data_IF_217196132873
#
_entry.id   IF_217196132873
#
_cell.length_a   1.000
_cell.length_b   1.000
_cell.length_c   1.000
_cell.angle_alpha   90.00
_cell.angle_beta   90.00
_cell.angle_gamma   90.00
#
_symmetry.space_group_name_H-M   'P 1'
#
loop_
_entity.id
_entity.type
_entity.pdbx_description
1 polymer ?
#
# COMPACT_ATOMS: atom_id res chain seq x y z
N UNK A 1 54.30 44.51 -7.84
CA UNK A 1 52.77 44.51 -7.70
C UNK A 1 51.95 43.36 -8.09
N UNK A 2 51.57 42.31 -7.15
CA UNK A 2 51.17 40.85 -7.36
C UNK A 2 49.72 41.16 -8.04
N UNK A 3 48.83 41.10 -9.19
CA UNK A 3 47.62 41.32 -9.76
C UNK A 3 46.79 40.32 -8.79
N UNK A 4 45.72 40.10 -8.64
CA UNK A 4 44.91 39.33 -7.92
C UNK A 4 43.52 39.35 -8.38
N UNK A 5 43.11 37.94 -9.58
CA UNK A 5 42.61 38.16 -10.25
C UNK A 5 40.98 37.38 -9.42
N UNK A 6 40.23 38.08 -9.39
CA UNK A 6 39.24 37.74 -8.74
C UNK A 6 38.19 36.87 -9.56
N UNK A 7 37.55 35.66 -9.28
CA UNK A 7 36.77 34.89 -10.62
C UNK A 7 35.12 35.11 -9.56
N UNK A 8 34.57 35.77 -10.18
CA UNK A 8 33.13 35.14 -9.40
C UNK A 8 32.33 34.22 -10.14
N UNK A 9 32.23 33.09 -9.88
CA UNK A 9 31.09 31.93 -10.75
C UNK A 9 29.93 31.94 -10.75
N UNK A 10 29.10 32.59 -11.19
CA UNK A 10 27.65 32.03 -10.74
C UNK A 10 27.45 30.80 -11.46
N UNK A 11 26.43 30.15 -10.23
CA UNK A 11 25.63 28.90 -10.11
C UNK A 11 24.80 28.75 -11.00
N UNK A 12 24.39 28.56 -11.65
CA UNK A 12 22.87 28.41 -12.32
C UNK A 12 22.26 27.43 -11.38
N UNK A 13 20.57 27.37 -10.72
CA UNK A 13 20.03 26.49 -10.13
C UNK A 13 19.26 26.39 -11.13
N UNK A 14 18.73 24.70 -11.27
CA UNK A 14 17.41 24.75 -12.53
C UNK A 14 16.86 24.24 -11.42
N UNK A 15 15.76 24.84 -10.81
CA UNK A 15 14.79 23.93 -10.74
C UNK A 15 13.64 22.75 -12.00
N UNK A 16 13.67 21.87 -11.57
CA UNK A 16 13.11 21.02 -12.71
C UNK A 16 11.63 21.22 -11.71
N UNK A 17 10.54 21.80 -12.47
CA UNK A 17 9.21 21.72 -12.44
C UNK A 17 8.45 20.34 -13.00
N UNK A 18 8.18 19.25 -12.08
CA UNK A 18 7.50 18.25 -12.85
C UNK A 18 6.39 18.45 -13.01
N UNK A 19 5.20 18.27 -13.97
CA UNK A 19 4.15 18.27 -14.16
C UNK A 19 3.32 17.47 -13.07
N UNK A 20 2.06 17.93 -13.04
CA UNK A 20 0.68 17.02 -11.83
C UNK A 20 -0.38 17.84 -11.99
N UNK A 21 -1.10 16.74 -11.67
CA UNK A 21 -2.24 17.05 -11.88
C UNK A 21 -3.03 17.28 -10.62
N UNK A 22 -3.72 18.64 -10.60
CA UNK A 22 -4.61 18.82 -9.13
C UNK A 22 -5.85 18.92 -9.19
N UNK A 23 -6.75 18.25 -8.58
CA UNK A 23 -7.99 18.56 -8.53
C UNK A 23 -8.39 19.43 -7.45
N UNK A 24 -9.01 20.36 -7.56
CA UNK A 24 -9.42 21.31 -6.64
C UNK A 24 -11.42 20.90 -6.58
N UNK A 25 -11.80 20.59 -7.35
CA UNK A 25 -13.38 20.16 -7.56
C UNK A 25 -13.80 19.14 -7.80
N UNK A 26 -13.95 18.68 -9.06
CA UNK A 26 -14.82 17.03 -9.09
C UNK A 26 -14.01 16.20 -11.03
N UNK A 27 -13.21 15.59 -10.60
CA UNK A 27 -12.80 14.39 -11.91
C UNK A 27 -13.72 13.01 -11.34
N UNK A 28 -14.73 12.79 -12.96
CA UNK A 28 -15.26 12.27 -12.92
C UNK A 28 -14.92 11.12 -14.03
N UNK A 29 -14.59 10.07 -13.82
CA UNK A 29 -14.28 9.24 -15.03
C UNK A 29 -15.73 7.92 -15.25
N UNK A 30 -16.09 8.11 -16.31
CA UNK A 30 -17.12 7.43 -16.47
C UNK A 30 -17.11 6.13 -16.86
N UNK A 31 -17.77 5.11 -16.61
CA UNK A 31 -18.55 3.67 -16.79
C UNK A 31 -17.46 3.05 -18.17
N UNK A 32 -16.71 2.59 -18.30
CA UNK A 32 -16.25 2.23 -19.75
C UNK A 32 -14.92 2.83 -20.25
N UNK A 33 -14.93 4.13 -19.54
CA UNK A 33 -13.51 5.07 -19.73
C UNK A 33 -12.37 4.18 -19.33
N UNK A 34 -10.99 4.40 -20.24
CA UNK A 34 -9.62 3.98 -19.94
C UNK A 34 -9.07 5.50 -19.73
N UNK A 35 -8.54 5.85 -18.98
CA UNK A 35 -7.75 7.22 -18.64
C UNK A 35 -6.28 6.67 -17.94
N UNK A 36 -5.07 7.61 -18.37
CA UNK A 36 -3.86 7.30 -18.25
C UNK A 36 -3.05 8.55 -17.00
N UNK A 37 -3.07 8.97 -15.99
CA UNK A 37 -2.24 9.87 -15.09
C UNK A 37 -0.73 9.58 -15.29
N UNK A 38 -0.15 10.29 -16.37
CA UNK A 38 0.93 9.83 -16.64
C UNK A 38 2.46 10.72 -15.96
N UNK A 39 1.15 11.13 -14.75
CA UNK A 39 2.21 12.32 -13.47
C UNK A 39 1.70 12.25 -12.48
N UNK A 40 2.05 12.93 -11.45
CA UNK A 40 1.65 13.16 -10.40
C UNK A 40 0.03 13.54 -9.92
N UNK A 41 -0.81 13.11 -9.08
CA UNK A 41 -1.89 13.83 -8.63
C UNK A 41 -1.91 13.93 -7.39
N UNK A 42 -2.62 15.27 -7.12
CA UNK A 42 -2.79 15.68 -5.99
C UNK A 42 -4.34 15.62 -6.22
N UNK A 43 -4.79 15.38 -4.88
CA UNK A 43 -6.73 16.09 -4.96
C UNK A 43 -6.85 16.06 -3.74
N UNK A 44 -7.82 17.69 -3.93
CA UNK A 44 -8.11 18.32 -2.90
C UNK A 44 -10.02 18.73 -3.11
N UNK A 45 -10.46 17.73 -3.80
CA UNK A 45 -11.49 17.76 -4.54
C UNK A 45 -12.24 16.31 -4.54
N UNK A 46 -13.15 15.87 -5.51
CA UNK A 46 -13.88 14.16 -5.23
C UNK A 46 -13.32 13.97 -6.61
N UNK A 47 -12.68 12.57 -6.68
CA UNK A 47 -12.56 12.11 -7.40
C UNK A 47 -13.54 10.64 -7.59
N UNK A 48 -14.26 10.73 -8.79
CA UNK A 48 -14.98 9.40 -9.03
C UNK A 48 -14.56 8.59 -9.96
N UNK A 49 -14.28 7.16 -9.52
CA UNK A 49 -13.63 6.43 -10.80
C UNK A 49 -14.88 5.08 -10.92
N UNK A 50 -15.58 4.94 -11.94
CA UNK A 50 -16.01 3.98 -12.49
C UNK A 50 -15.20 3.44 -13.45
N UNK A 51 -14.70 3.97 -14.30
CA UNK A 51 -14.21 3.12 -15.16
C UNK A 51 -12.20 2.54 -15.27
N UNK A 52 -11.68 2.13 -15.86
CA UNK A 52 -10.20 2.36 -16.01
C UNK A 52 -8.87 2.77 -15.77
N UNK A 53 -8.22 3.21 -14.47
CA UNK A 53 -7.49 4.42 -14.44
C UNK A 53 -5.78 3.50 -14.51
N UNK A 54 -5.07 3.82 -15.24
CA UNK A 54 -3.63 3.45 -15.11
C UNK A 54 -3.02 4.94 -14.35
N UNK A 55 -2.49 4.69 -13.55
CA UNK A 55 -1.50 5.59 -12.23
C UNK A 55 -0.33 5.40 -12.73
N UNK A 56 0.66 5.88 -13.05
CA UNK A 56 1.58 6.42 -13.47
C UNK A 56 2.39 7.02 -12.59
N UNK A 57 1.93 7.88 -11.94
CA UNK A 57 3.04 9.26 -10.92
C UNK A 57 2.52 8.57 -9.75
N UNK A 58 2.69 9.13 -8.27
CA UNK A 58 1.99 9.47 -6.96
C UNK A 58 0.82 9.47 -6.81
N UNK A 59 0.19 9.28 -6.11
CA UNK A 59 -1.18 10.15 -5.55
C UNK A 59 -1.22 10.72 -4.16
N UNK A 60 -1.30 11.98 -4.46
CA UNK A 60 -1.74 12.59 -2.85
C UNK A 60 -3.61 12.69 -2.97
N UNK A 61 -3.79 12.40 -1.74
CA UNK A 61 -5.57 12.34 -1.85
C UNK A 61 -5.68 12.60 -0.61
N UNK A 62 -6.18 14.29 -0.38
CA UNK A 62 -6.38 15.32 0.89
C UNK A 62 -7.98 15.12 1.05
N UNK A 63 -9.03 14.28 0.06
CA UNK A 63 -10.28 14.80 -0.11
C UNK A 63 -10.80 13.00 -0.55
N UNK A 64 -12.02 13.36 -0.74
CA UNK A 64 -12.65 12.14 -1.56
C UNK A 64 -12.48 11.42 -2.86
N UNK A 65 -12.29 10.00 -2.89
CA UNK A 65 -12.56 9.40 -3.44
C UNK A 65 -13.57 8.64 -3.63
N UNK A 66 -14.30 8.33 -4.49
CA UNK A 66 -15.45 6.77 -4.88
C UNK A 66 -14.66 6.11 -6.10
N UNK A 67 -14.86 5.05 -5.57
CA UNK A 67 -14.28 3.97 -6.60
C UNK A 67 -15.45 2.68 -6.97
N UNK A 68 -15.61 2.58 -8.20
CA UNK A 68 -16.27 1.08 -8.74
C UNK A 68 -15.94 0.91 -9.74
N UNK A 69 -14.76 1.51 -10.23
CA UNK A 69 -13.75 1.13 -11.39
C UNK A 69 -12.56 0.13 -10.63
N UNK A 70 -11.30 0.11 -11.52
CA UNK A 70 -10.54 -0.19 -11.46
C UNK A 70 -9.30 0.51 -11.85
N UNK A 71 -8.26 0.72 -10.56
CA UNK A 71 -6.91 1.41 -10.85
C UNK A 71 -6.06 0.06 -10.65
N UNK A 72 -4.92 1.21 -11.86
CA UNK A 72 -3.83 -0.28 -12.31
C UNK A 72 -2.60 0.69 -12.13
N UNK A 73 -2.10 0.23 -10.83
CA UNK A 73 -0.20 1.07 -10.84
C UNK A 73 0.86 0.49 -11.34
N UNK A 74 1.29 1.08 -12.62
CA UNK A 74 1.63 0.62 -13.60
C UNK A 74 2.87 1.87 -14.27
N UNK A 75 3.31 2.69 -13.38
CA UNK A 75 4.15 3.50 -13.36
C UNK A 75 6.24 3.51 -13.60
N UNK A 76 6.69 4.00 -14.24
CA UNK A 76 7.65 3.35 -14.18
C UNK A 76 8.92 3.80 -13.60
N UNK A 77 9.09 3.58 -11.82
CA UNK A 77 9.72 4.58 -10.65
C UNK A 77 8.66 3.98 -9.42
N UNK A 78 9.06 3.40 -8.25
CA UNK A 78 8.51 2.91 -7.27
C UNK A 78 7.34 4.26 -7.32
N UNK A 79 5.60 4.34 -6.45
CA UNK A 79 4.87 5.56 -6.62
C UNK A 79 4.48 5.35 -5.18
N UNK A 80 4.28 6.51 -4.31
CA UNK A 80 3.86 6.74 -3.68
C UNK A 80 2.06 6.77 -3.30
N UNK A 81 1.60 6.25 -2.66
CA UNK A 81 -0.27 6.73 -1.95
C UNK A 81 -0.07 7.27 -0.81
N UNK A 82 -0.83 8.72 -0.35
CA UNK A 82 -0.32 9.43 0.22
C UNK A 82 -1.60 10.02 0.83
N UNK A 83 -1.60 11.21 1.92
CA UNK A 83 -2.85 12.01 1.74
C UNK A 83 -3.23 12.58 3.63
N UNK A 84 -4.71 12.52 3.54
CA UNK A 84 -4.91 13.00 5.10
C UNK A 84 -6.12 12.26 5.46
N UNK A 85 -6.51 11.28 4.37
CA UNK A 85 -7.61 10.44 4.30
C UNK A 85 -7.32 8.90 3.90
N UNK A 86 -7.98 7.76 4.18
CA UNK A 86 -7.66 6.65 3.83
C UNK A 86 -8.22 6.98 2.14
N UNK A 87 -7.79 5.85 1.16
CA UNK A 87 -7.59 5.96 -0.21
C UNK A 87 -8.87 4.67 -0.42
N UNK A 88 -9.98 5.34 -0.87
CA UNK A 88 -11.27 3.88 -0.74
C UNK A 88 -11.10 3.41 -2.41
N UNK A 89 -10.50 2.13 -3.04
CA UNK A 89 -10.76 1.62 -4.50
C UNK A 89 -11.76 0.52 -4.35
N UNK A 90 -12.16 0.47 -5.56
CA UNK A 90 -12.95 -0.77 -5.62
C UNK A 90 -12.11 -1.83 -5.84
N UNK A 91 -10.88 -1.99 -6.98
CA UNK A 91 -10.47 -2.80 -7.83
C UNK A 91 -9.20 -2.20 -8.09
N UNK A 92 -7.67 -2.87 -7.39
CA UNK A 92 -6.46 -2.24 -7.74
C UNK A 92 -5.88 -3.78 -8.60
N UNK A 93 -4.61 -3.03 -9.52
CA UNK A 93 -3.99 -3.93 -10.09
C UNK A 93 -2.69 -3.29 -9.98
N UNK A 94 -1.56 -4.19 -8.74
CA UNK A 94 -0.28 -3.81 -8.52
C UNK A 94 0.46 -4.33 -9.75
N UNK A 95 1.38 -3.88 -10.64
CA UNK A 95 1.93 -3.88 -11.61
C UNK A 95 3.43 -3.16 -11.21
N UNK A 96 3.32 -2.49 -10.05
CA UNK A 96 4.92 -1.54 -9.81
C UNK A 96 4.84 -1.61 -8.59
N UNK A 97 5.84 -1.07 -8.28
CA UNK A 97 6.45 -1.30 -6.53
C UNK A 97 5.38 0.31 -5.45
N UNK A 98 5.00 -0.17 -4.94
CA UNK A 98 4.44 0.82 -3.96
C UNK A 98 4.51 1.09 -2.84
N UNK A 99 4.51 2.63 -2.41
CA UNK A 99 4.76 2.77 -1.11
C UNK A 99 3.37 3.58 -0.31
N UNK A 100 2.56 2.71 0.61
CA UNK A 100 1.66 3.31 1.46
C UNK A 100 1.88 4.33 2.36
N UNK A 101 2.26 5.28 2.25
CA UNK A 101 1.60 6.58 3.37
C UNK A 101 0.35 6.85 4.42
N UNK A 102 -0.77 6.43 3.65
CA UNK A 102 -1.94 6.39 4.10
C UNK A 102 -2.79 5.05 4.20
N UNK A 103 -3.74 4.56 4.90
CA UNK A 103 -4.19 3.49 4.21
C UNK A 103 -5.24 3.06 3.51
N UNK A 104 -4.84 1.49 2.56
CA UNK A 104 -5.44 2.14 1.13
C UNK A 104 -6.44 0.91 1.59
N UNK A 105 -8.06 1.15 1.85
CA UNK A 105 -9.23 -0.21 1.43
C UNK A 105 -9.61 -0.24 -0.14
N UNK A 106 -9.70 -1.79 0.00
CA UNK A 106 -9.95 -2.52 -1.38
C UNK A 106 -11.79 -2.97 -0.94
N UNK A 107 -12.43 -2.79 -1.86
CA UNK A 107 -13.73 -3.30 -1.51
C UNK A 107 -14.70 -4.15 -2.42
N UNK A 108 -13.07 -4.68 -3.13
CA UNK A 108 -13.67 -5.84 -3.73
C UNK A 108 -12.15 -6.62 -4.71
N UNK A 109 -11.26 -6.42 -5.31
CA UNK A 109 -10.30 -7.09 -5.32
C UNK A 109 -8.50 -6.44 -5.75
N UNK A 110 -7.53 -7.31 -4.89
CA UNK A 110 -6.35 -6.84 -5.21
C UNK A 110 -5.79 -7.83 -5.93
N UNK A 111 -5.51 -7.29 -7.10
CA UNK A 111 -4.16 -8.41 -8.13
C UNK A 111 -3.05 -7.71 -8.06
N UNK A 112 -2.22 -9.11 -7.42
CA UNK A 112 -1.15 -9.15 -7.25
C UNK A 112 -0.37 -9.40 -8.69
N UNK A 113 0.83 -8.66 -9.21
CA UNK A 113 1.42 -9.19 -10.52
C UNK A 113 2.37 -8.89 -10.56
N UNK A 114 3.03 -7.84 -10.40
CA UNK A 114 4.52 -7.34 -9.82
C UNK A 114 4.65 -6.21 -9.13
N UNK A 115 5.74 -6.33 -8.49
CA UNK A 115 5.74 -4.82 -7.10
C UNK A 115 5.65 -5.16 -5.86
N UNK A 116 6.17 -4.30 -4.78
CA UNK A 116 6.01 -4.74 -3.62
C UNK A 116 5.06 -3.96 -3.08
N UNK A 117 4.16 -4.10 -2.37
CA UNK A 117 2.98 -2.72 -1.21
C UNK A 117 4.07 -2.92 -0.27
N UNK A 118 4.64 -1.39 -0.29
CA UNK A 118 5.36 -1.40 1.30
C UNK A 118 4.13 -0.29 1.91
N UNK A 119 4.34 -0.60 3.04
CA UNK A 119 3.48 0.44 4.38
C UNK A 119 4.02 0.61 5.76
N UNK A 120 4.11 1.36 6.41
CA UNK A 120 4.63 1.91 7.44
C UNK A 120 4.06 2.92 8.10
N UNK A 121 4.25 2.97 9.54
CA UNK A 121 3.50 3.91 10.40
C UNK A 121 1.97 4.08 10.40
N UNK A 122 0.93 2.64 10.28
CA UNK A 122 -0.18 2.17 10.44
C UNK A 122 -1.08 2.34 9.45
N UNK A 123 0.03 3.28 7.61
CA UNK A 123 -0.63 2.90 6.78
C UNK A 123 -1.20 1.23 5.85
N UNK A 124 -1.89 0.67 6.61
CA UNK A 124 -2.18 -1.10 6.01
C UNK A 124 -2.76 -0.73 4.88
N UNK A 125 -2.65 -1.80 3.83
CA UNK A 125 -3.65 -2.46 2.84
C UNK A 125 -4.62 -2.93 3.51
N UNK A 126 -5.95 -2.12 3.48
CA UNK A 126 -7.50 -2.87 3.82
C UNK A 126 -8.24 -3.48 2.85
N UNK A 127 -8.53 -4.38 3.39
CA UNK A 127 -9.28 -5.49 2.44
C UNK A 127 -10.77 -5.60 3.15
N UNK A 128 -11.96 -5.36 2.77
CA UNK A 128 -13.39 -5.25 3.10
C UNK A 128 -14.31 -6.54 3.23
N UNK A 129 -15.08 -6.63 3.47
CA UNK A 129 -15.37 -8.24 3.86
C UNK A 129 -15.55 -9.14 2.84
N UNK A 130 -16.08 -8.71 1.85
CA UNK A 130 -16.39 -9.34 0.47
C UNK A 130 -14.82 -9.38 -0.80
N UNK A 131 -13.88 -8.63 0.00
CA UNK A 131 -12.88 -8.12 -0.76
C UNK A 131 -11.93 -9.67 -1.06
N UNK A 132 -11.06 -10.10 -1.95
CA UNK A 132 -10.26 -11.06 -2.09
C UNK A 132 -8.45 -10.08 -2.63
N UNK A 133 -7.92 -11.12 -2.56
CA UNK A 133 -6.58 -10.74 -3.18
C UNK A 133 -6.49 -12.12 -4.12
N UNK A 134 -5.41 -12.15 -5.36
CA UNK A 134 -5.36 -12.90 -6.11
C UNK A 134 -3.88 -12.70 -6.63
N UNK A 135 -2.96 -13.72 -6.92
CA UNK A 135 -1.66 -13.62 -7.86
C UNK A 135 -0.37 -13.09 -6.93
N UNK A 136 -0.37 -13.12 -5.17
CA UNK A 136 0.58 -13.20 -4.44
C UNK A 136 1.40 -14.23 -4.59
N UNK A 137 2.87 -13.45 -4.83
CA UNK A 137 4.14 -14.30 -4.77
C UNK A 137 5.44 -13.18 -4.49
N UNK A 138 6.79 -13.99 -4.38
CA UNK A 138 7.83 -13.45 -4.02
C UNK A 138 8.02 -12.06 -5.09
N UNK A 139 7.54 -12.07 -6.02
CA UNK A 139 7.96 -11.06 -7.22
C UNK A 139 6.89 -9.63 -7.08
N UNK A 140 5.60 -9.92 -5.82
CA UNK A 140 4.71 -9.02 -5.67
C UNK A 140 3.62 -9.76 -4.33
N UNK A 141 3.80 -8.72 -3.09
CA UNK A 141 3.51 -8.92 -1.74
C UNK A 141 3.08 -7.95 -1.28
N UNK A 142 2.96 -7.61 -0.10
CA UNK A 142 3.06 -6.75 0.65
C UNK A 142 3.65 -6.80 1.68
N UNK A 143 4.81 -5.79 1.73
CA UNK A 143 5.74 -5.69 3.05
C UNK A 143 5.57 -4.75 3.94
N UNK A 144 4.76 -5.27 4.94
CA UNK A 144 3.81 -4.42 6.14
C UNK A 144 2.44 -5.09 6.47
N UNK A 145 1.68 -4.14 6.93
CA UNK A 145 0.41 -4.94 7.79
C UNK A 145 -0.76 -4.77 6.20
N UNK A 146 -1.50 -5.94 6.65
CA UNK A 146 -2.54 -6.49 5.58
C UNK A 146 -3.70 -6.73 6.82
N UNK A 147 -4.51 -5.54 6.68
CA UNK A 147 -5.92 -6.01 7.57
C UNK A 147 -7.17 -6.43 6.73
N UNK A 148 -8.04 -7.44 6.74
CA UNK A 148 -8.91 -7.95 6.41
C UNK A 148 -10.38 -7.84 7.53
N UNK A 149 -11.14 -7.38 6.79
CA UNK A 149 -12.63 -7.33 7.62
C UNK A 149 -13.10 -8.75 7.07
N UNK A 150 -14.24 -8.79 7.59
CA UNK A 150 -15.03 -10.23 7.78
C UNK A 150 -14.42 -11.43 8.49
N UNK A 151 -15.34 -12.22 8.57
CA UNK A 151 -15.27 -13.58 9.02
C UNK A 151 -14.68 -14.94 8.21
N UNK A 152 -14.64 -14.51 7.02
CA UNK A 152 -14.69 -15.52 5.82
C UNK A 152 -13.05 -16.16 5.76
N UNK A 153 -12.89 -17.23 5.15
CA UNK A 153 -11.58 -17.70 4.98
C UNK A 153 -10.79 -16.93 4.04
N UNK A 154 -9.66 -16.64 4.58
CA UNK A 154 -8.82 -15.67 4.38
C UNK A 154 -6.88 -15.99 3.74
N UNK A 155 -6.34 -15.84 2.71
CA UNK A 155 -4.85 -16.02 2.65
C UNK A 155 -4.75 -14.83 2.64
N UNK A 156 -3.59 -14.25 4.08
CA UNK A 156 -2.87 -12.84 3.96
C UNK A 156 -1.39 -13.22 3.22
N UNK A 157 -1.87 -11.78 1.96
CA UNK A 157 -0.32 -11.56 1.13
C UNK A 157 0.60 -11.09 1.68
N UNK A 158 1.03 -11.78 2.49
CA UNK A 158 2.29 -10.83 3.41
C UNK A 158 3.67 -11.41 3.20
N UNK A 159 4.57 -10.78 3.51
CA UNK A 159 6.10 -10.89 3.31
C UNK A 159 7.18 -9.17 3.47
N UNK A 160 8.31 -10.01 3.45
CA UNK A 160 9.66 -9.02 3.93
C UNK A 160 9.65 -8.16 2.81
N UNK A 161 9.16 -8.39 1.60
CA UNK A 161 9.46 -7.74 0.36
C UNK A 161 10.61 -8.43 -0.79
N UNK A 162 10.86 -9.18 -0.24
CA UNK A 162 12.01 -10.61 -0.86
C UNK A 162 11.25 -11.83 -0.93
N UNK A 163 10.26 -12.25 -0.17
CA UNK A 163 9.76 -13.56 -0.02
C UNK A 163 8.02 -13.03 0.60
N UNK A 164 7.43 -13.94 -0.44
CA UNK A 164 5.97 -14.46 0.57
C UNK A 164 6.09 -15.12 1.12
N UNK A 165 5.74 -14.70 2.50
CA UNK A 165 5.14 -15.35 3.97
C UNK A 165 3.70 -15.61 4.40
N UNK A 166 3.20 -16.28 3.05
CA UNK A 166 1.61 -16.18 3.38
C UNK A 166 0.83 -17.23 4.26
N UNK A 167 -0.14 -17.01 5.18
CA UNK A 167 -0.57 -17.85 5.58
C UNK A 167 -1.96 -18.07 5.49
N UNK A 168 -2.86 -19.01 5.77
CA UNK A 168 -4.36 -19.22 5.66
C UNK A 168 -5.20 -18.82 7.01
N UNK A 169 -6.12 -17.81 7.06
CA UNK A 169 -7.11 -18.28 8.24
C UNK A 169 -8.05 -19.12 7.83
N UNK A 170 -8.94 -19.50 8.26
CA UNK A 170 -10.23 -20.39 7.81
C UNK A 170 -11.49 -19.80 8.07
N UNK A 171 -11.16 -19.16 9.39
CA UNK A 171 -12.38 -18.55 9.82
C UNK A 171 -11.83 -17.38 10.76
N UNK A 172 -12.81 -16.49 11.15
CA UNK A 172 -11.99 -14.90 12.12
C UNK A 172 -13.21 -15.52 13.27
N UNK A 173 -12.68 -15.33 14.40
CA UNK A 173 -13.46 -15.11 15.20
C UNK A 173 -14.66 -13.63 15.60
N UNK A 174 -13.44 -12.66 15.03
CA UNK A 174 -13.61 -11.63 15.14
C UNK A 174 -14.10 -10.99 13.51
N UNK A 175 -14.49 -9.65 13.82
CA UNK A 175 -14.95 -8.74 12.60
C UNK A 175 -13.71 -8.23 11.78
N UNK A 176 -12.61 -8.14 12.41
CA UNK A 176 -11.73 -8.10 11.75
C UNK A 176 -10.00 -8.59 12.15
N UNK A 177 -9.36 -8.47 11.16
CA UNK A 177 -7.36 -9.31 11.38
C UNK A 177 -6.79 -8.44 10.72
N UNK A 178 -5.78 -7.68 11.29
CA UNK A 178 -4.53 -6.71 11.21
C UNK A 178 -3.64 -8.30 11.33
N UNK A 179 -2.40 -8.52 9.72
CA UNK A 179 -1.49 -9.12 9.53
C UNK A 179 0.01 -8.76 9.09
N UNK A 180 0.88 -8.77 9.90
CA UNK A 180 1.89 -8.30 9.27
C UNK A 180 3.55 -9.47 9.75
N UNK A 181 4.04 -9.76 8.58
CA UNK A 181 5.33 -10.58 8.49
C UNK A 181 6.67 -9.82 8.79
N UNK A 182 7.17 -10.21 9.75
CA UNK A 182 8.86 -10.11 10.73
C UNK A 182 9.61 -10.68 10.55
N UNK A 183 10.66 -10.64 9.88
CA UNK A 183 11.73 -11.31 9.95
C UNK A 183 13.37 -11.07 11.08
N UNK A 184 12.76 -11.70 11.89
CA UNK A 184 12.86 -11.31 13.06
C UNK A 184 12.70 -12.55 14.43
N UNK A 185 13.92 -12.67 15.20
CA UNK A 185 13.74 -13.51 16.17
C UNK A 185 12.57 -13.43 17.04
N UNK A 186 11.55 -13.90 16.87
CA UNK A 186 10.92 -13.57 18.26
C UNK A 186 10.96 -13.26 19.61
N UNK A 187 12.31 -13.98 20.28
CA UNK A 187 13.13 -13.82 21.50
C UNK A 187 13.46 -12.22 21.31
N UNK A 188 13.34 -12.00 20.64
CA UNK A 188 13.62 -9.85 20.75
C UNK A 188 12.17 -9.80 21.20
N UNK A 189 10.98 -9.83 21.18
CA UNK A 189 10.09 -9.42 21.86
C UNK A 189 9.69 -10.30 23.14
N UNK A 190 9.82 -11.24 23.12
CA UNK A 190 9.71 -12.14 24.28
C UNK A 190 10.73 -13.18 24.70
N UNK A 191 11.38 -13.53 25.85
CA UNK A 191 11.80 -14.09 26.08
C UNK A 191 11.27 -15.80 26.87
N UNK A 192 9.91 -15.27 26.79
CA UNK A 192 9.16 -16.16 27.76
C UNK A 192 8.43 -17.09 26.98
N UNK A 193 8.34 -18.56 27.04
CA UNK A 193 7.72 -19.50 26.15
C UNK A 193 6.83 -20.28 27.32
N UNK A 194 5.67 -20.67 26.64
CA UNK A 194 4.62 -21.23 27.22
C UNK A 194 4.89 -22.72 27.43
N UNK A 195 4.30 -23.06 28.63
CA UNK A 195 4.52 -24.37 29.42
C UNK A 195 4.38 -25.72 27.96
N UNK A 196 5.51 -26.25 27.99
CA UNK A 196 5.31 -27.82 26.84
C UNK A 196 5.90 -27.07 25.51
N UNK A 197 6.43 -25.51 25.52
CA UNK A 197 7.08 -25.00 24.49
C UNK A 197 8.68 -25.18 24.71
N UNK A 198 8.99 -26.25 23.91
CA UNK A 198 10.33 -26.77 23.74
C UNK A 198 11.54 -25.47 23.02
N UNK A 199 11.39 -25.39 21.47
CA UNK A 199 11.66 -24.54 20.65
C UNK A 199 10.37 -23.69 19.56
N UNK A 200 11.36 -22.67 19.66
CA UNK A 200 10.16 -21.75 18.77
C UNK A 200 10.84 -21.30 17.02
N UNK A 201 10.95 -20.82 16.05
CA UNK A 201 11.85 -20.20 15.01
C UNK A 201 12.23 -19.32 15.36
N UNK A 202 13.66 -18.88 15.52
CA UNK A 202 14.26 -17.88 16.16
C UNK A 202 14.59 -16.65 14.61
N UNK A 203 13.98 -16.58 13.69
CA UNK A 203 14.59 -15.96 12.54
C UNK A 203 13.33 -15.60 12.02
N UNK A 204 11.39 -15.71 12.55
CA UNK A 204 10.88 -14.95 11.85
C UNK A 204 9.84 -15.33 12.82
N UNK A 205 8.63 -14.38 12.15
CA UNK A 205 7.31 -14.28 13.27
C UNK A 205 6.28 -13.75 12.38
N UNK A 206 4.82 -13.99 12.87
CA UNK A 206 3.38 -13.19 12.23
C UNK A 206 3.08 -12.59 13.43
N UNK A 207 2.61 -10.85 13.08
CA UNK A 207 1.98 -10.16 14.64
C UNK A 207 0.44 -10.44 13.62
N UNK A 208 -0.71 -10.91 14.83
CA UNK A 208 -1.82 -10.86 14.54
C UNK A 208 -2.77 -10.06 15.24
N UNK A 209 -3.23 -8.73 14.84
CA UNK A 209 -3.58 -8.02 15.98
C UNK A 209 -5.45 -8.25 15.12
N UNK A 210 -6.00 -8.40 16.29
CA UNK A 210 -7.88 -8.00 16.01
C UNK A 210 -8.52 -6.99 17.08
N UNK A 211 -9.64 -6.23 16.36
CA UNK A 211 -10.26 -5.34 17.24
C UNK A 211 -11.15 -6.09 18.06
N UNK A 212 -11.47 -7.34 18.23
CA UNK A 212 -12.57 -7.70 19.41
C UNK A 212 -11.57 -7.98 20.22
N UNK A 213 -12.12 -7.70 21.40
CA UNK A 213 -12.02 -7.79 22.78
C UNK A 213 -11.91 -9.03 23.43
N UNK A 214 -11.70 -10.33 22.58
CA UNK A 214 -11.39 -11.42 22.54
C UNK A 214 -10.23 -11.93 21.94
N UNK A 215 -9.02 -11.90 22.26
CA UNK A 215 -7.59 -12.09 21.74
C UNK A 215 -7.85 -13.28 21.49
N UNK A 216 -7.27 -13.52 20.03
CA UNK A 216 -6.96 -14.80 18.91
C UNK A 216 -6.67 -15.91 19.55
#
# INVERSE_FOLDING_TARGET
MKKVILSIGLGLVVASVSAQVVNSTKIHISEGALVSFGTDITNSGEITNNGKVHLKGDLKNNSKIVSKGEVVIDGNTPQTISGTRVVEMSRISVENDVNLQTPVSISEEVSFRKGIVSSNNGSALELGENASQNGASDLSHVSGSVKKTGNSSFEFPVGDGSSLKSFQVNKMSGNTLEAQYIAKNPLDVSSELDYNVEEINQTEYWVLKSNDNNSV
#
